data_IF_557408987233
#
_entry.id   IF_557408987233
#
_cell.length_a   1.000
_cell.length_b   1.000
_cell.length_c   1.000
_cell.angle_alpha   90.00
_cell.angle_beta   90.00
_cell.angle_gamma   90.00
#
_symmetry.space_group_name_H-M   'P 1'
#
loop_
_entity.id
_entity.type
_entity.pdbx_description
1 polymer ?
#
# COMPACT_ATOMS: atom_id res chain seq x y z
N UNK A 1 -1.30 8.27 8.19
CA UNK A 1 -1.39 6.64 8.54
C UNK A 1 -0.43 6.51 9.47
N UNK A 2 -0.12 5.93 10.38
CA UNK A 2 0.73 5.76 10.92
C UNK A 2 1.55 4.26 10.85
N UNK A 3 2.72 4.15 10.68
CA UNK A 3 3.65 3.21 10.39
C UNK A 3 4.37 2.84 11.24
N UNK A 4 4.72 1.33 11.97
CA UNK A 4 5.60 0.96 12.18
C UNK A 4 6.75 0.32 11.18
N UNK A 5 7.89 0.44 11.52
CA UNK A 5 9.22 -0.45 11.47
C UNK A 5 9.13 -1.87 11.74
N UNK A 6 9.25 -2.55 10.50
CA UNK A 6 9.35 -3.89 10.75
C UNK A 6 10.24 -4.49 9.66
N UNK A 7 11.02 -3.49 9.73
CA UNK A 7 12.75 -4.08 8.66
C UNK A 7 13.17 -5.21 9.69
N UNK A 8 13.45 -6.31 9.03
CA UNK A 8 14.40 -7.30 9.21
C UNK A 8 15.71 -6.68 9.43
N UNK A 9 16.90 -7.17 10.58
CA UNK A 9 17.79 -7.11 10.56
C UNK A 9 18.90 -6.74 9.36
N UNK A 10 18.83 -7.88 8.66
CA UNK A 10 19.42 -8.05 7.92
C UNK A 10 19.16 -7.90 6.20
N UNK A 11 18.04 -6.96 6.19
CA UNK A 11 17.60 -6.62 4.79
C UNK A 11 18.12 -4.99 4.38
N UNK A 12 18.36 -5.68 2.89
CA UNK A 12 18.83 -4.87 2.14
C UNK A 12 17.68 -3.04 2.17
N UNK A 13 16.84 -3.64 2.29
CA UNK A 13 16.04 -2.46 2.06
C UNK A 13 15.38 -1.92 3.52
N UNK A 14 14.01 -1.15 3.60
CA UNK A 14 13.32 -1.28 4.73
C UNK A 14 11.98 -1.25 4.23
N UNK A 15 11.12 -1.66 5.66
CA UNK A 15 9.92 -2.04 5.84
C UNK A 15 9.00 -1.83 6.78
N UNK A 16 7.75 -1.23 6.10
CA UNK A 16 7.01 -0.65 6.97
C UNK A 16 5.34 -0.64 6.81
N UNK A 17 4.87 -0.84 7.99
CA UNK A 17 3.49 -1.44 8.27
C UNK A 17 2.84 -0.47 8.98
N UNK A 18 1.17 -0.46 8.24
CA UNK A 18 0.37 0.24 8.88
C UNK A 18 -1.03 -0.23 8.59
N UNK A 19 -2.02 0.61 8.88
CA UNK A 19 -3.57 0.68 8.44
C UNK A 19 -4.15 1.74 7.87
N UNK A 20 -4.99 1.66 6.74
CA UNK A 20 -5.84 2.57 6.39
C UNK A 20 -6.97 2.11 5.86
N UNK A 21 -7.71 2.64 6.62
CA UNK A 21 -9.55 2.12 6.40
C UNK A 21 -9.65 0.62 5.99
N UNK A 22 -9.36 -0.19 7.08
CA UNK A 22 -9.43 -1.72 7.24
C UNK A 22 -8.75 -2.14 5.78
N UNK A 23 -7.59 -1.64 5.45
CA UNK A 23 -6.38 -2.25 4.71
C UNK A 23 -5.30 -2.02 5.33
N UNK A 24 -4.46 -3.67 5.41
CA UNK A 24 -3.27 -3.36 6.14
C UNK A 24 -2.27 -2.90 4.74
N UNK A 25 -1.56 -2.10 5.11
CA UNK A 25 -0.59 -1.54 4.17
C UNK A 25 0.83 -1.83 4.57
N UNK A 26 2.04 -1.95 4.04
CA UNK A 26 2.78 -2.40 3.45
C UNK A 26 4.00 -0.99 2.79
N UNK A 27 4.85 -0.27 3.66
CA UNK A 27 5.41 1.03 2.58
C UNK A 27 6.95 0.74 2.46
N UNK A 28 7.73 -0.18 1.75
CA UNK A 28 8.87 -0.28 1.13
C UNK A 28 9.62 0.37 0.65
N UNK A 29 11.06 0.13 1.06
CA UNK A 29 12.10 0.99 -0.18
C UNK A 29 12.59 -0.63 -0.65
N UNK A 30 13.34 -0.50 -1.86
CA UNK A 30 14.15 -1.27 -2.50
C UNK A 30 15.15 -0.53 -2.45
N UNK A 31 16.52 -0.89 -2.14
CA UNK A 31 17.90 -0.27 -2.39
C UNK A 31 18.43 -1.03 -3.94
N UNK A 32 17.95 -1.99 -4.24
CA UNK A 32 18.13 -2.32 -5.47
C UNK A 32 17.77 -1.11 -6.36
N UNK A 33 16.57 -0.73 -6.36
CA UNK A 33 15.74 0.01 -7.62
C UNK A 33 15.88 1.57 -7.05
N UNK A 34 15.91 1.83 -5.94
CA UNK A 34 16.17 3.40 -5.16
C UNK A 34 14.94 3.71 -5.22
N UNK A 35 13.94 3.01 -4.73
CA UNK A 35 12.56 3.68 -4.67
C UNK A 35 11.92 2.79 -3.49
N UNK A 36 10.79 3.44 -3.43
CA UNK A 36 9.48 3.09 -2.86
C UNK A 36 8.28 2.77 -3.48
N UNK A 37 8.01 1.50 -3.05
CA UNK A 37 7.11 1.11 -3.34
C UNK A 37 5.53 0.69 -1.96
N UNK A 38 4.57 0.50 -2.45
CA UNK A 38 3.55 -0.31 -1.25
C UNK A 38 2.54 -1.58 -2.18
N UNK A 39 1.97 -2.25 -1.03
CA UNK A 39 1.11 -3.54 -1.21
C UNK A 39 0.58 -3.35 -0.28
N UNK A 40 -1.05 -3.96 0.15
CA UNK A 40 -2.36 -3.75 0.37
C UNK A 40 -2.87 -5.09 0.39
N UNK A 41 -3.58 -5.32 1.84
CA UNK A 41 -4.58 -6.39 1.68
C UNK A 41 -5.65 -6.29 2.71
N UNK A 42 -6.78 -6.53 1.96
CA UNK A 42 -7.82 -6.01 3.61
C UNK A 42 -8.16 -7.10 4.28
N UNK A 43 -8.10 -7.23 5.68
CA UNK A 43 -8.64 -7.58 6.31
C UNK A 43 -10.01 -8.13 6.86
N UNK A 44 -11.06 -8.30 5.66
CA UNK A 44 -12.28 -8.42 5.63
C UNK A 44 -12.49 -9.50 4.27
N UNK A 45 -13.46 -9.95 4.26
CA UNK A 45 -14.29 -10.68 2.99
C UNK A 45 -14.08 -10.39 2.03
N UNK A 46 -14.02 -8.97 1.51
CA UNK A 46 -13.77 -8.17 0.23
C UNK A 46 -12.12 -8.91 -0.21
N UNK A 47 -11.17 -9.69 0.49
CA UNK A 47 -9.84 -10.44 0.32
C UNK A 47 -8.91 -9.39 -0.79
N UNK A 48 -9.37 -8.23 -0.95
CA UNK A 48 -8.37 -7.42 -2.07
C UNK A 48 -7.30 -6.96 -1.72
N UNK A 49 -6.50 -7.42 -2.50
CA UNK A 49 -4.68 -7.35 -2.45
C UNK A 49 -4.27 -6.58 -3.67
N UNK A 50 -3.17 -5.66 -3.41
CA UNK A 50 -2.76 -5.14 -4.83
C UNK A 50 -1.12 -4.60 -4.31
N UNK A 51 -0.38 -5.02 -5.09
CA UNK A 51 1.16 -4.58 -5.39
C UNK A 51 1.40 -3.30 -6.40
N UNK A 52 1.79 -2.30 -5.98
CA UNK A 52 2.33 -1.42 -7.05
C UNK A 52 2.91 -1.50 -7.85
N UNK A 53 3.84 -2.73 -7.29
CA UNK A 53 4.81 -2.87 -8.71
C UNK A 53 4.30 -4.05 -9.84
N UNK A 54 2.99 -4.65 -9.42
CA UNK A 54 2.23 -4.84 -10.95
C UNK A 54 2.10 -4.07 -11.84
N UNK A 55 1.86 -2.57 -11.82
CA UNK A 55 1.63 -1.51 -12.61
C UNK A 55 2.76 -1.11 -13.12
N UNK A 56 4.02 -1.14 -12.50
CA UNK A 56 5.34 -0.70 -12.02
C UNK A 56 5.55 0.75 -11.84
N UNK A 57 4.36 0.86 -10.48
CA UNK A 57 4.41 2.24 -9.77
C UNK A 57 5.53 2.35 -8.56
N UNK A 58 6.77 3.18 -8.70
CA UNK A 58 7.11 3.59 -8.09
C UNK A 58 7.44 4.92 -7.67
N UNK A 59 8.07 4.98 -6.37
CA UNK A 59 7.99 6.42 -5.53
C UNK A 59 8.92 6.62 -4.86
N UNK A 60 9.78 8.09 -5.19
CA UNK A 60 11.27 8.53 -4.93
C UNK A 60 11.21 8.62 -3.37
N UNK A 61 10.14 8.99 -2.55
CA UNK A 61 9.86 9.00 -1.06
C UNK A 61 9.05 8.64 -0.25
N UNK A 62 9.19 8.36 0.69
CA UNK A 62 8.10 7.42 1.66
C UNK A 62 6.89 7.88 1.82
N UNK A 63 6.78 9.59 1.73
CA UNK A 63 5.72 10.45 1.57
C UNK A 63 4.98 10.21 0.62
N UNK A 64 5.33 10.51 -0.59
CA UNK A 64 4.82 9.75 -2.23
C UNK A 64 4.44 8.88 -1.93
N UNK A 65 5.13 7.74 -1.94
CA UNK A 65 4.21 5.89 -1.81
C UNK A 65 3.50 6.33 -0.47
N UNK A 66 3.42 6.47 0.56
CA UNK A 66 1.98 6.91 1.24
C UNK A 66 0.89 7.41 0.60
N UNK A 67 1.22 9.14 0.34
CA UNK A 67 -0.04 9.01 -0.72
C UNK A 67 -0.62 8.79 -2.10
N UNK A 68 0.11 7.82 -2.46
CA UNK A 68 -0.03 6.79 -3.84
C UNK A 68 -1.00 5.78 -3.20
N UNK A 69 -0.38 5.01 -1.84
CA UNK A 69 -1.10 3.78 -1.06
C UNK A 69 -2.85 4.17 -1.25
N UNK A 70 -2.79 5.81 -0.18
CA UNK A 70 -3.87 6.16 0.35
C UNK A 70 -4.66 6.78 -0.42
N UNK A 71 -4.51 6.92 -1.81
CA UNK A 71 -5.57 7.29 -3.16
C UNK A 71 -5.77 5.89 -3.91
N UNK A 72 -5.23 5.13 -3.90
CA UNK A 72 -5.30 3.64 -4.48
C UNK A 72 -6.83 2.71 -3.23
N UNK A 73 -6.48 3.06 -1.98
CA UNK A 73 -7.58 2.28 -1.31
C UNK A 73 -8.87 3.33 -1.47
N UNK A 74 -8.73 4.75 -1.48
CA UNK A 74 -9.73 5.48 -1.48
C UNK A 74 -10.46 5.40 -2.82
N UNK A 75 -9.82 5.34 -3.96
CA UNK A 75 -10.43 4.67 -5.30
C UNK A 75 -11.37 3.51 -5.28
N UNK A 76 -10.49 2.33 -4.36
CA UNK A 76 -11.22 1.25 -4.51
C UNK A 76 -12.59 0.94 -3.76
N UNK A 77 -12.09 1.83 -2.55
CA UNK A 77 -13.88 1.90 -1.33
C UNK A 77 -14.93 2.70 -2.34
N UNK A 78 -14.51 3.81 -2.98
CA UNK A 78 -15.26 4.60 -4.02
C UNK A 78 -15.86 3.48 -4.96
N UNK A 79 -15.01 2.67 -5.95
CA UNK A 79 -15.62 2.41 -6.93
C UNK A 79 -16.40 0.99 -6.25
N UNK A 80 -16.56 -0.08 -5.03
CA UNK A 80 -16.91 -0.64 -4.11
C UNK A 80 -18.71 0.17 -3.82
N UNK A 81 -18.47 1.31 -3.83
CA UNK A 81 -19.61 2.36 -3.45
C UNK A 81 -20.59 2.29 -4.64
N UNK A 82 -20.07 2.72 -5.82
CA UNK A 82 -20.54 2.62 -6.76
C UNK A 82 -21.05 2.09 -7.03
N UNK A 83 -20.36 0.35 -7.91
CA UNK A 83 -21.10 -0.73 -7.70
C UNK A 83 -21.89 -1.42 -6.87
N UNK A 84 -22.65 -1.03 -5.56
CA UNK A 84 -23.32 -1.73 -4.51
C UNK A 84 -24.73 -0.69 -5.04
N UNK A 85 -24.09 0.72 -5.43
CA UNK A 85 -25.61 1.57 -5.90
C UNK A 85 -26.20 1.37 -7.17
N UNK A 86 -25.29 1.10 -7.91
CA UNK A 86 -26.05 0.22 -9.31
C UNK A 86 -26.19 -0.99 -9.22
N UNK A 87 -25.80 -1.70 -8.28
CA UNK A 87 -26.52 -3.17 -8.36
C UNK A 87 -27.76 -3.82 -7.49
#
# INVERSE_FOLDING_TARGET
>A
MRLKDVTKRFSSGKFYKGKYKKFECHINYSSYSDSWYYHISSNDKRDIRYNSLWDELKFKTQEDCIEGCQKYIDGVLKNAKISKKMG
#
